data_IF_921528198993
#
_entry.id   IF_921528198993
#
_cell.length_a   1.000
_cell.length_b   1.000
_cell.length_c   1.000
_cell.angle_alpha   90.00
_cell.angle_beta   90.00
_cell.angle_gamma   90.00
#
_symmetry.space_group_name_H-M   'P 1'
#
loop_
_entity.id
_entity.type
_entity.pdbx_description
1 polymer ?
#
# COMPACT_ATOMS: atom_id res chain seq x y z
N UNK A 1 10.92 -1.65 -7.97
CA UNK A 1 10.37 -0.44 -7.50
C UNK A 1 11.11 -0.19 -6.70
N UNK A 2 11.36 1.50 -6.42
CA UNK A 2 12.20 2.41 -5.43
C UNK A 2 11.26 2.78 -4.38
N UNK A 3 11.86 2.97 -3.18
CA UNK A 3 10.85 3.26 -2.44
C UNK A 3 11.85 4.61 -1.14
N UNK A 4 10.91 5.45 -0.59
CA UNK A 4 11.89 5.93 0.21
C UNK A 4 10.91 5.70 1.90
N UNK A 5 12.09 6.06 2.42
CA UNK A 5 12.08 5.91 4.18
C UNK A 5 12.24 7.26 4.66
N UNK A 6 11.06 7.49 5.00
CA UNK A 6 10.97 9.17 5.96
C UNK A 6 10.30 8.76 7.61
N UNK A 7 11.24 9.09 7.95
CA UNK A 7 11.51 9.28 9.64
C UNK A 7 11.14 10.57 10.26
N UNK A 8 9.93 9.81 11.19
CA UNK A 8 9.00 10.58 11.65
C UNK A 8 9.53 10.89 13.30
N UNK A 9 10.37 9.85 13.94
CA UNK A 9 10.81 10.01 15.18
C UNK A 9 9.91 8.72 15.73
N UNK A 10 9.08 8.10 15.13
CA UNK A 10 8.48 6.44 15.76
C UNK A 10 9.00 5.46 15.80
N UNK A 11 8.99 4.61 16.58
CA UNK A 11 9.84 3.56 16.84
C UNK A 11 9.47 2.51 15.89
N UNK A 12 8.16 2.37 15.13
CA UNK A 12 7.36 1.59 13.80
C UNK A 12 7.56 2.24 12.79
N UNK A 13 8.13 1.26 11.75
CA UNK A 13 7.72 1.40 10.43
C UNK A 13 6.22 0.74 9.75
N UNK A 14 5.38 1.61 9.32
CA UNK A 14 4.45 1.40 8.20
C UNK A 14 4.70 1.60 6.66
N UNK A 15 4.40 0.81 5.95
CA UNK A 15 4.70 0.54 4.32
C UNK A 15 3.34 0.97 4.07
N UNK A 16 2.94 2.07 3.30
CA UNK A 16 1.60 2.71 2.87
C UNK A 16 1.51 2.25 1.20
N UNK A 17 0.66 1.69 0.73
CA UNK A 17 0.75 1.04 -0.44
C UNK A 17 -0.28 1.82 -1.28
N UNK A 18 -0.39 2.15 -2.54
CA UNK A 18 -1.51 3.32 -2.93
C UNK A 18 -1.81 2.30 -3.71
N UNK A 19 -3.13 2.48 -4.23
CA UNK A 19 -3.94 1.81 -5.20
C UNK A 19 -3.24 1.77 -6.96
N UNK A 20 -3.61 0.66 -7.58
CA UNK A 20 -2.87 1.27 -9.01
C UNK A 20 -3.02 2.03 -9.61
N UNK A 21 -2.01 2.43 -10.57
CA UNK A 21 -1.51 3.96 -11.26
C UNK A 21 -1.67 4.94 -9.89
N UNK A 22 -1.74 5.27 -9.02
CA UNK A 22 -1.62 6.42 -8.11
C UNK A 22 0.16 6.39 -7.25
N UNK A 23 -0.10 7.53 -6.99
CA UNK A 23 1.46 7.48 -6.30
C UNK A 23 1.32 7.75 -4.59
N UNK A 24 2.33 7.67 -3.70
CA UNK A 24 1.97 7.70 -2.19
C UNK A 24 1.49 9.40 -2.22
N UNK A 25 1.10 10.18 -2.77
CA UNK A 25 0.86 11.57 -2.57
C UNK A 25 -0.97 11.34 -1.66
N UNK A 26 -1.36 10.74 -2.23
CA UNK A 26 -2.92 10.19 -1.54
C UNK A 26 -2.50 10.07 0.08
N UNK A 27 -1.98 9.92 0.22
CA UNK A 27 -1.24 9.24 1.49
C UNK A 27 -0.86 11.13 2.35
N UNK A 28 -1.10 12.09 2.01
CA UNK A 28 0.07 13.06 2.53
C UNK A 28 -1.04 14.00 3.66
N UNK A 29 -1.75 13.66 3.70
CA UNK A 29 -2.60 13.66 5.02
C UNK A 29 -3.06 13.33 6.26
N UNK A 30 -1.95 11.80 6.15
CA UNK A 30 -1.97 10.85 6.87
C UNK A 30 -1.36 11.13 8.00
N UNK A 31 -1.38 11.30 9.42
CA UNK A 31 -0.17 11.86 10.53
C UNK A 31 -0.81 10.65 11.74
N UNK A 32 -0.25 9.12 11.04
CA UNK A 32 -0.21 8.54 12.47
C UNK A 32 0.97 8.14 12.80
N UNK A 33 1.09 7.67 14.12
CA UNK A 33 2.49 7.13 14.78
C UNK A 33 3.12 6.36 14.30
N UNK A 34 4.01 6.37 12.84
CA UNK A 34 4.67 5.52 12.40
C UNK A 34 5.85 6.35 11.44
N UNK A 35 7.32 5.55 11.55
CA UNK A 35 7.61 6.28 10.29
C UNK A 35 7.27 5.28 9.28
N UNK A 36 7.51 6.22 8.08
CA UNK A 36 6.36 5.88 6.39
C UNK A 36 7.36 5.17 5.61
N UNK A 37 7.27 3.97 4.95
CA UNK A 37 7.88 3.98 3.72
C UNK A 37 6.81 4.25 2.65
N UNK A 38 7.55 4.60 1.79
CA UNK A 38 6.31 4.69 0.42
C UNK A 38 6.88 4.85 -0.64
N UNK A 39 6.24 4.14 -1.63
CA UNK A 39 7.00 3.65 -3.20
C UNK A 39 7.17 5.25 -4.16
N UNK A 40 8.24 5.39 -5.02
CA UNK A 40 8.65 6.91 -5.17
C UNK A 40 7.60 6.87 -6.87
N UNK A 41 7.03 5.98 -7.12
CA UNK A 41 6.10 6.12 -7.87
C UNK A 41 5.16 5.37 -7.97
N UNK A 42 4.26 5.22 -9.35
CA UNK A 42 2.60 4.93 -9.19
C UNK A 42 3.00 3.41 -9.32
N UNK A 43 1.99 2.71 -8.12
CA UNK A 43 1.98 1.09 -8.10
C UNK A 43 1.16 0.85 -8.99
N UNK A 44 1.94 -0.45 -9.89
CA UNK A 44 1.07 -1.14 -11.43
C UNK A 44 1.16 -2.42 -11.48
N UNK A 45 1.53 -3.37 -10.25
CA UNK A 45 1.69 -3.99 -10.34
C UNK A 45 1.90 -5.02 -8.95
N UNK A 46 2.42 -6.03 -8.90
CA UNK A 46 2.81 -6.42 -7.33
C UNK A 46 4.38 -6.12 -6.99
N UNK A 47 4.52 -5.56 -5.74
CA UNK A 47 6.26 -5.03 -5.66
C UNK A 47 6.43 -5.71 -4.24
N UNK A 48 5.37 -6.72 -3.94
CA UNK A 48 5.93 -7.79 -2.15
C UNK A 48 7.40 -7.95 -2.63
N UNK A 49 8.59 -8.54 -3.16
CA UNK A 49 10.09 -8.72 -3.52
C UNK A 49 10.23 -7.19 -3.01
N UNK A 50 9.95 -6.78 -3.85
CA UNK A 50 10.92 -4.97 -3.79
C UNK A 50 10.67 -4.48 -2.31
N UNK A 51 9.79 -4.80 -1.85
CA UNK A 51 9.14 -4.34 -0.45
C UNK A 51 10.20 -4.89 1.04
N UNK A 52 9.97 -6.23 0.36
CA UNK A 52 11.32 -6.93 0.96
C UNK A 52 12.70 -6.80 1.10
N UNK A 53 13.10 -6.59 -0.06
CA UNK A 53 14.43 -5.87 -0.63
C UNK A 53 14.99 -4.73 0.06
N UNK A 54 13.93 -3.68 -0.07
CA UNK A 54 14.02 -2.80 0.51
C UNK A 54 14.00 -2.31 2.09
N UNK A 55 13.29 -3.35 2.50
CA UNK A 55 13.44 -3.52 4.11
C UNK A 55 15.17 -4.15 4.47
N UNK A 56 15.15 -4.92 3.79
CA UNK A 56 16.71 -6.05 4.19
C UNK A 56 17.80 -4.67 4.32
N UNK A 57 17.44 -3.98 3.06
CA UNK A 57 18.73 -2.88 2.34
C UNK A 57 18.91 -2.12 3.63
N UNK A 58 17.86 -1.99 4.42
CA UNK A 58 17.64 -0.92 5.44
C UNK A 58 17.76 -1.76 7.27
N UNK A 59 17.97 -2.54 7.67
CA UNK A 59 18.11 -3.49 8.21
C UNK A 59 16.96 -3.53 9.17
N UNK A 60 15.82 -3.56 8.26
CA UNK A 60 14.21 -3.40 9.37
C UNK A 60 13.56 -4.34 9.20
N UNK A 61 13.53 -5.64 10.41
CA UNK A 61 13.43 -6.57 10.84
C UNK A 61 11.56 -6.85 10.83
N UNK A 62 11.01 -5.95 11.61
CA UNK A 62 9.26 -5.91 10.86
C UNK A 62 8.95 -4.58 10.57
N UNK A 63 7.60 -4.68 9.77
CA UNK A 63 6.48 -3.36 9.32
C UNK A 63 5.11 -3.81 9.93
N UNK A 64 4.74 -2.59 9.94
CA UNK A 64 3.07 -2.85 9.73
C UNK A 64 3.06 -2.27 8.65
N UNK A 65 2.09 -2.86 7.61
CA UNK A 65 1.56 -2.58 5.90
C UNK A 65 0.00 -2.45 5.90
N UNK A 66 -0.31 -0.96 5.38
CA UNK A 66 -1.48 -0.43 4.60
C UNK A 66 -1.59 -0.36 3.68
N UNK A 67 -2.59 -1.27 2.57
CA UNK A 67 -2.63 -1.59 1.41
C UNK A 67 -4.27 -0.59 1.65
N UNK A 68 -4.39 0.60 0.42
CA UNK A 68 -5.47 0.78 -0.23
C UNK A 68 -5.86 0.80 -1.57
N UNK A 69 -7.36 0.44 -1.76
CA UNK A 69 -7.95 -0.13 -3.10
C UNK A 69 -7.17 -1.34 -3.34
N UNK A 70 -6.70 -1.21 -4.85
CA UNK A 70 -6.20 -2.49 -5.40
C UNK A 70 -4.67 -2.53 -4.43
N UNK A 71 -4.08 -1.51 -4.00
CA UNK A 71 -2.70 -1.71 -3.19
C UNK A 71 -2.92 -2.76 -1.81
N UNK A 72 -4.33 -2.67 -1.80
CA UNK A 72 -4.70 -4.06 -0.05
C UNK A 72 -4.38 -5.34 -0.64
N UNK A 73 -4.23 -6.05 -2.02
CA UNK A 73 -3.82 -7.06 -2.41
C UNK A 73 -2.63 -7.12 -2.24
N UNK A 74 -1.46 -6.04 -3.17
CA UNK A 74 -0.18 -5.98 -2.80
C UNK A 74 0.54 -6.17 -0.89
N UNK A 75 -0.23 -5.60 -0.06
CA UNK A 75 -0.44 -5.44 1.35
C UNK A 75 -0.63 -7.09 1.80
N UNK A 76 -1.72 -7.98 1.02
CA UNK A 76 -1.50 -9.18 1.28
C UNK A 76 -1.32 -10.07 0.92
N UNK A 77 -0.31 -10.06 -0.31
CA UNK A 77 0.48 -10.53 -0.59
C UNK A 77 1.73 -10.74 -0.81
N UNK A 78 2.10 -9.81 0.22
CA UNK A 78 3.40 -9.41 1.53
C UNK A 78 3.29 -10.22 2.26
N UNK A 79 2.15 -10.01 2.90
CA UNK A 79 2.14 -10.54 4.05
C UNK A 79 2.03 -12.49 3.74
N UNK A 80 1.83 -12.91 2.90
CA UNK A 80 1.58 -14.42 2.36
C UNK A 80 2.61 -15.19 2.25
N UNK A 81 3.52 -13.80 1.78
CA UNK A 81 4.86 -14.24 0.95
C UNK A 81 6.03 -14.15 2.25
N UNK A 82 6.10 -13.29 3.24
CA UNK A 82 6.72 -12.77 4.23
C UNK A 82 6.37 -12.73 5.53
N UNK A 83 5.63 -13.79 6.37
CA UNK A 83 4.72 -13.13 7.32
C UNK A 83 5.99 -12.85 8.56
N UNK A 84 6.68 -13.23 8.64
CA UNK A 84 7.84 -12.77 9.66
C UNK A 84 8.08 -11.79 9.64
N UNK A 85 7.92 -11.05 8.88
CA UNK A 85 8.46 -9.78 8.73
C UNK A 85 7.19 -8.49 8.97
N UNK A 86 5.93 -8.81 9.25
CA UNK A 86 4.62 -8.41 9.31
C UNK A 86 4.26 -8.20 10.83
N UNK A 87 4.00 -7.07 11.12
CA UNK A 87 3.46 -6.50 12.49
C UNK A 87 1.78 -6.59 12.63
N UNK A 88 1.34 -6.01 11.42
CA UNK A 88 -0.15 -6.35 10.96
C UNK A 88 -0.29 -5.38 9.82
N UNK A 89 -1.49 -5.88 9.38
CA UNK A 89 -2.13 -5.52 7.93
C UNK A 89 -3.19 -4.94 8.03
N UNK A 90 -3.01 -3.24 7.21
CA UNK A 90 -4.45 -2.81 7.19
C UNK A 90 -4.73 -2.50 5.76
N UNK A 91 -6.23 -2.94 5.56
CA UNK A 91 -6.66 -3.03 4.28
C UNK A 91 -7.89 -2.43 4.32
N UNK A 92 -7.94 -1.60 3.90
CA UNK A 92 -8.31 -0.05 3.53
C UNK A 92 -9.00 -0.26 2.07
N UNK A 93 -10.78 0.11 1.71
CA UNK A 93 -11.72 -0.30 0.81
C UNK A 93 -11.12 -1.02 -0.21
N UNK A 94 -10.86 -2.46 0.13
CA UNK A 94 -10.29 -3.39 -0.69
C UNK A 94 -11.77 -3.82 -0.78
N UNK A 95 -12.32 -3.87 -2.74
CA UNK A 95 -13.11 -4.55 -3.35
C UNK A 95 -13.04 -5.30 -3.70
N UNK A 96 -13.89 -6.68 -3.69
CA UNK A 96 -13.97 -7.97 -4.36
C UNK A 96 -13.98 -7.95 -5.44
N UNK A 97 -15.29 -7.21 -6.38
CA UNK A 97 -16.04 -6.94 -7.29
C UNK A 97 -16.71 -5.77 -7.38
N UNK A 98 -17.06 -5.44 -8.18
CA UNK A 98 -18.00 -3.96 -8.80
C UNK A 98 -19.41 -4.83 -9.23
N UNK A 99 -20.30 -4.49 -8.65
CA UNK A 99 -21.76 -4.60 -9.12
C UNK A 99 -21.81 -4.14 -10.34
N UNK A 100 -22.82 -5.00 -11.34
CA UNK A 100 -23.24 -4.54 -12.21
C UNK A 100 -24.10 -3.23 -12.48
N UNK A 101 -24.96 -2.86 -11.76
CA UNK A 101 -25.61 -2.12 -11.72
C UNK A 101 -24.91 -0.69 -11.18
N UNK A 102 -23.81 -1.06 -10.42
CA UNK A 102 -22.39 0.49 -9.91
C UNK A 102 -22.04 0.75 -11.19
N UNK A 103 -21.39 -0.23 -12.10
CA UNK A 103 -20.85 -0.22 -13.32
C UNK A 103 -21.31 0.93 -13.94
N UNK A 104 -22.41 -0.14 -14.67
CA UNK A 104 -23.33 0.59 -15.32
C UNK A 104 -24.03 2.16 -15.44
N UNK A 105 -24.27 2.55 -14.06
CA UNK A 105 -24.33 3.65 -13.28
C UNK A 105 -23.17 5.05 -13.84
N UNK A 106 -21.93 4.43 -13.28
CA UNK A 106 -20.99 5.40 -13.73
C UNK A 106 -20.71 5.48 -15.28
N UNK A 107 -20.77 4.31 -16.39
CA UNK A 107 -21.04 4.66 -17.45
C UNK A 107 -21.93 5.93 -18.01
N UNK A 108 -23.01 5.71 -17.53
CA UNK A 108 -23.80 6.17 -17.89
C UNK A 108 -24.21 8.13 -17.40
N UNK A 109 -23.11 7.93 -16.16
CA UNK A 109 -22.54 9.36 -15.89
C UNK A 109 -21.48 9.94 -17.06
N UNK A 110 -20.75 9.40 -17.92
CA UNK A 110 -19.82 9.39 -18.58
C UNK A 110 -20.28 10.02 -19.79
N UNK A 111 -21.51 9.88 -20.40
CA UNK A 111 -21.70 10.02 -21.37
C UNK A 111 -22.84 11.10 -21.55
N UNK A 112 -23.01 11.80 -20.06
CA UNK A 112 -23.90 13.04 -19.93
C UNK A 112 -23.19 13.62 -19.73
#
# INVERSE_FOLDING_TARGET
>A
MDFELILRGHERSLVLIPGWGFCSDIFSSLNLSYNYILPKGPVCRDISIEIHDFLLSKDIASVSILGWSLGAYVALDFQAGYPDMIEAVYVISLRKAFDYEEILSQLNALEA
#
